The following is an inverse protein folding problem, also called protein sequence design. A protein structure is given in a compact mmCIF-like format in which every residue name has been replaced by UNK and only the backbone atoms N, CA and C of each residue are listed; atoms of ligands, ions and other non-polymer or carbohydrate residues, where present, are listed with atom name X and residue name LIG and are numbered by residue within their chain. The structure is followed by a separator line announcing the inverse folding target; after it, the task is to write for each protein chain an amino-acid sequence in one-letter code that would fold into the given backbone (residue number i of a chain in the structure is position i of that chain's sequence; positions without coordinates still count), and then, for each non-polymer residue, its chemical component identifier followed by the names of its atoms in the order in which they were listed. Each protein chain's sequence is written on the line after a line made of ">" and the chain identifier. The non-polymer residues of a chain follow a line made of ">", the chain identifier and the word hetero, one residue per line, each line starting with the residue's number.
data_IF_926186836021
#
_entry.id   IF_926186836021
#
_cell.length_a   1.000
_cell.length_b   1.000
_cell.length_c   1.000
_cell.angle_alpha   90.00
_cell.angle_beta   90.00
_cell.angle_gamma   90.00
#
_symmetry.space_group_name_H-M   'P 1'
#
loop_
_entity.id
_entity.type
_entity.pdbx_description
1 polymer ?
#
# COMPACT_ATOMS: atom_id res chain seq x y z
N UNK A 1 1.97 13.90 10.37
CA UNK A 1 1.07 13.30 9.60
C UNK A 1 0.51 12.06 9.86
N UNK A 2 -1.00 12.11 9.26
CA UNK A 2 -1.54 10.45 9.99
C UNK A 2 -1.34 9.24 9.04
N UNK A 3 -1.73 8.22 9.37
CA UNK A 3 -1.58 7.22 7.97
C UNK A 3 -1.81 7.60 6.82
N UNK A 4 -3.30 7.78 7.31
CA UNK A 4 -4.13 8.04 5.82
C UNK A 4 -3.88 9.27 5.33
N UNK A 5 -3.22 10.73 5.94
CA UNK A 5 -2.81 11.31 4.73
C UNK A 5 -1.37 10.69 3.77
N UNK A 6 -0.40 10.23 4.46
CA UNK A 6 0.30 9.02 3.62
C UNK A 6 -0.03 8.21 2.70
N UNK A 7 -1.27 8.02 2.93
CA UNK A 7 -1.39 6.86 1.48
C UNK A 7 -2.26 7.85 0.42
N UNK A 8 -2.94 8.89 0.87
CA UNK A 8 -3.66 10.24 -0.41
C UNK A 8 -1.98 10.68 -1.20
N UNK A 9 -0.82 10.55 -0.63
CA UNK A 9 0.33 11.02 -0.83
C UNK A 9 0.91 9.96 -2.20
N UNK A 10 0.39 8.29 -2.20
CA UNK A 10 0.83 7.57 -2.63
C UNK A 10 0.76 7.26 -4.15
N UNK A 11 -0.38 8.05 -4.95
CA UNK A 11 -0.87 8.05 -6.33
C UNK A 11 0.44 9.39 -6.98
N UNK A 12 1.23 9.91 -5.82
CA UNK A 12 2.09 10.84 -6.41
C UNK A 12 3.31 10.55 -6.13
N UNK A 13 3.66 9.63 -5.66
CA UNK A 13 5.18 8.63 -5.40
C UNK A 13 5.02 7.01 -6.23
N UNK A 14 4.32 7.37 -6.67
CA UNK A 14 3.93 6.01 -8.00
C UNK A 14 5.19 5.92 -9.15
N UNK A 15 5.91 4.94 -9.02
CA UNK A 15 6.62 4.39 -10.38
C UNK A 15 6.31 3.82 -11.88
N UNK A 16 5.53 5.22 -12.25
CA UNK A 16 5.01 4.56 -13.57
C UNK A 16 5.75 3.70 -14.34
N UNK A 17 6.92 3.54 -14.19
CA UNK A 17 7.72 2.56 -15.51
C UNK A 17 6.99 1.40 -14.84
N UNK A 18 7.46 0.72 -13.10
CA UNK A 18 7.30 -0.12 -12.53
C UNK A 18 5.30 -0.91 -12.30
N UNK A 19 4.75 0.30 -12.51
CA UNK A 19 3.23 -0.23 -12.12
C UNK A 19 2.64 -0.20 -13.70
N UNK A 20 3.22 0.03 -14.86
CA UNK A 20 2.90 -0.23 -16.42
C UNK A 20 2.47 -1.34 -16.66
N UNK A 21 1.05 -1.23 -17.10
CA UNK A 21 0.37 -2.57 -17.58
C UNK A 21 -0.20 -3.49 -16.37
N UNK A 22 0.09 -2.57 -14.86
CA UNK A 22 -0.21 -3.45 -13.67
C UNK A 22 -1.51 -2.54 -13.47
N UNK A 23 -3.04 -3.70 -13.59
CA UNK A 23 -3.75 -3.58 -12.81
C UNK A 23 -4.38 -3.57 -11.55
N UNK A 24 -4.93 -3.44 -10.41
CA UNK A 24 -5.17 -4.21 -9.46
C UNK A 24 -5.70 -2.96 -8.61
N UNK A 25 -6.18 -3.52 -7.09
CA UNK A 25 -6.49 -2.91 -5.96
C UNK A 25 -6.08 -3.73 -4.89
N UNK A 26 -5.53 -2.22 -4.36
CA UNK A 26 -4.83 -2.27 -2.40
C UNK A 26 -5.69 -2.05 -1.68
N UNK A 27 -6.31 -2.73 -0.69
CA UNK A 27 -7.05 -2.89 0.15
C UNK A 27 -6.22 -1.89 1.37
N UNK A 28 -6.29 -1.00 2.66
CA UNK A 28 -5.62 -1.08 3.42
C UNK A 28 -6.57 -1.31 4.70
N UNK A 29 -6.64 -2.34 5.49
CA UNK A 29 -7.65 -2.48 6.57
C UNK A 29 -6.72 -2.11 8.15
N UNK A 30 -6.91 -0.68 8.10
CA UNK A 30 -6.13 0.14 9.08
C UNK A 30 -7.83 1.16 9.87
N UNK A 31 -7.27 1.69 10.70
CA UNK A 31 -7.99 2.33 12.02
C UNK A 31 -9.67 2.98 10.53
N UNK A 32 -9.22 3.53 9.65
CA UNK A 32 -9.77 4.25 8.30
C UNK A 32 -9.28 3.76 7.58
N UNK A 33 -10.27 2.62 6.95
CA UNK A 33 -9.88 1.90 5.68
C UNK A 33 -9.52 2.69 4.73
N UNK A 34 -8.38 2.57 4.20
CA UNK A 34 -8.63 3.15 2.53
C UNK A 34 -7.74 2.02 1.51
N UNK A 35 -8.27 2.85 0.21
CA UNK A 35 -7.85 1.50 -0.98
C UNK A 35 -6.71 2.37 -1.98
N UNK A 36 -6.18 1.41 -3.03
CA UNK A 36 -5.47 2.21 -3.37
C UNK A 36 -6.18 1.50 -5.09
N UNK A 37 -6.18 2.51 -6.24
CA UNK A 37 -6.49 1.55 -7.45
C UNK A 37 -5.73 2.30 -8.44
N UNK A 38 -5.00 1.09 -9.03
CA UNK A 38 -3.47 0.87 -10.14
C UNK A 38 -4.09 0.89 -11.62
N UNK A 39 -3.91 1.50 -12.16
CA UNK A 39 -4.62 1.24 -13.59
C UNK A 39 -3.19 1.81 -14.65
N UNK A 40 -2.64 0.78 -15.01
CA UNK A 40 -1.56 0.88 -16.31
C UNK A 40 -0.87 2.38 -15.53
N UNK A 41 0.08 2.10 -14.63
CA UNK A 41 0.88 2.86 -14.18
C UNK A 41 0.20 4.55 -13.77
N UNK A 42 -0.92 4.56 -13.51
CA UNK A 42 -1.55 5.88 -12.77
C UNK A 42 -2.03 5.08 -11.34
N UNK A 43 -2.39 5.91 -10.38
CA UNK A 43 -2.74 5.33 -9.16
C UNK A 43 -3.85 6.42 -8.51
N UNK A 44 -4.99 6.34 -7.98
CA UNK A 44 -6.11 6.98 -7.07
C UNK A 44 -6.18 5.94 -5.78
N UNK A 45 -6.44 7.30 -4.61
CA UNK A 45 -6.82 6.73 -3.19
C UNK A 45 -7.70 7.37 -3.14
N UNK A 46 -8.73 5.98 -2.21
CA UNK A 46 -10.13 6.43 -1.39
C UNK A 46 -10.24 6.06 -0.45
N UNK A 47 -11.32 6.94 -0.09
CA UNK A 47 -11.80 6.37 1.35
C UNK A 47 -12.89 5.15 1.50
N UNK A 48 -12.54 4.46 2.56
CA UNK A 48 -13.19 2.94 3.15
C UNK A 48 -12.56 2.16 2.39
N UNK A 49 -13.94 0.71 1.95
CA UNK A 49 -13.26 -0.23 1.49
C UNK A 49 -13.98 -0.37 0.05
N UNK A 50 -13.14 -0.75 -0.68
CA UNK A 50 -13.29 -1.41 -1.97
C UNK A 50 -14.25 -2.23 -2.57
N UNK A 51 -15.48 -2.60 -3.31
CA UNK A 51 -15.86 -3.61 -3.30
C UNK A 51 -15.49 -4.74 -3.86
N UNK A 52 -14.15 -4.64 -4.09
CA UNK A 52 -13.34 -5.81 -4.34
C UNK A 52 -11.91 -5.26 -4.69
N UNK A 53 -11.26 -6.39 -3.95
CA UNK A 53 -9.61 -6.21 -3.95
C UNK A 53 -9.37 -7.03 -4.56
N UNK A 54 -7.91 -6.95 -4.82
CA UNK A 54 -6.57 -7.96 -5.41
C UNK A 54 -5.90 -8.24 -4.27
N UNK A 55 -5.49 -7.15 -3.14
CA UNK A 55 -4.68 -7.42 -2.05
C UNK A 55 -4.96 -6.75 -1.10
N UNK A 56 -5.26 -7.36 0.02
CA UNK A 56 -5.27 -6.43 1.43
C UNK A 56 -4.37 -6.60 2.62
N UNK A 57 -3.91 -5.55 3.18
CA UNK A 57 -2.63 -5.48 4.01
C UNK A 57 -3.95 -5.28 5.73
N UNK A 58 -3.59 -5.89 6.45
CA UNK A 58 -4.02 -5.87 7.64
C UNK A 58 -2.86 -5.27 8.52
N UNK A 59 -3.00 -3.69 9.48
CA UNK A 59 -1.94 -3.94 10.07
C UNK A 59 -2.67 -2.71 11.07
N UNK A 60 -2.04 -2.62 11.83
CA UNK A 60 -2.16 -1.39 13.04
C UNK A 60 -1.54 -0.32 12.17
N UNK A 61 -2.54 1.24 12.46
CA UNK A 61 -1.89 2.61 12.01
C UNK A 61 -0.38 2.88 12.07
N UNK A 62 0.40 2.68 13.07
CA UNK A 62 2.05 3.41 13.16
C UNK A 62 2.71 1.89 12.44
N UNK A 63 2.22 0.71 12.08
CA UNK A 63 3.03 -0.15 11.76
C UNK A 63 2.80 -0.08 10.26
N UNK A 64 1.69 0.94 9.58
CA UNK A 64 1.51 0.79 8.43
C UNK A 64 2.43 2.17 7.90
N UNK A 65 2.24 2.87 8.74
CA UNK A 65 3.10 3.83 8.57
C UNK A 65 4.61 3.96 8.60
N UNK A 66 5.52 3.50 8.96
CA UNK A 66 6.37 3.35 9.19
C UNK A 66 6.85 2.24 8.12
N UNK A 67 6.09 1.13 7.61
CA UNK A 67 5.98 -0.22 6.03
C UNK A 67 6.05 1.33 5.01
N UNK A 68 5.41 2.25 5.13
CA UNK A 68 5.28 3.43 3.79
C UNK A 68 6.62 4.01 3.54
N UNK A 69 7.08 4.72 5.02
CA UNK A 69 7.88 5.57 5.47
C UNK A 69 9.34 4.56 5.14
N UNK A 70 9.41 3.59 4.78
CA UNK A 70 10.63 2.55 4.58
C UNK A 70 11.17 2.46 6.13
N UNK A 71 10.86 3.03 7.30
CA UNK A 71 11.08 2.94 8.65
C UNK A 71 10.82 1.18 8.93
N UNK A 72 9.87 0.40 8.38
CA UNK A 72 9.99 -1.00 8.60
C UNK A 72 9.77 -1.83 7.23
N UNK A 73 10.43 -2.90 7.49
CA UNK A 73 10.73 -3.92 6.31
C UNK A 73 9.53 -4.41 6.12
N UNK A 74 9.07 -4.63 4.71
CA UNK A 74 7.52 -5.59 5.34
C UNK A 74 7.85 -7.19 5.31
N UNK A 75 8.93 -7.57 4.78
CA UNK A 75 9.37 -8.98 5.25
C UNK A 75 9.37 -9.11 6.96
N UNK A 76 10.22 -8.25 8.01
CA UNK A 76 9.92 -8.35 8.87
C UNK A 76 8.62 -8.28 9.36
N UNK A 77 7.69 -7.32 8.87
CA UNK A 77 6.61 -7.20 9.97
C UNK A 77 5.60 -8.25 9.47
N UNK A 78 5.67 -9.37 8.10
CA UNK A 78 5.03 -10.13 8.05
C UNK A 78 5.30 -11.65 8.85
N UNK A 79 6.71 -11.76 9.03
CA UNK A 79 7.26 -12.27 10.17
C UNK A 79 6.67 -12.20 11.81
N UNK A 80 6.80 -10.84 12.02
CA UNK A 80 6.81 -10.81 13.45
C UNK A 80 5.50 -10.75 13.87
N UNK A 81 4.47 -10.88 12.60
CA UNK A 81 2.87 -10.82 12.99
C UNK A 81 2.50 -8.78 12.78
N UNK A 82 3.17 -8.13 12.56
CA UNK A 82 3.16 -6.92 12.40
C UNK A 82 1.91 -6.92 11.42
N UNK A 83 2.14 -7.76 9.62
CA UNK A 83 1.89 -7.54 8.85
C UNK A 83 0.99 -8.78 8.71
N UNK A 84 -0.56 -8.83 8.24
CA UNK A 84 -1.19 -9.85 7.49
C UNK A 84 -1.88 -9.22 5.94
N UNK A 85 -1.55 -10.36 5.09
CA UNK A 85 -1.76 -10.16 3.80
C UNK A 85 -2.43 -11.22 3.46
N UNK A 86 -3.70 -10.70 2.30
CA UNK A 86 -5.13 -11.52 2.13
C UNK A 86 -4.89 -11.10 0.65
N UNK A 87 -4.96 -12.20 -0.26
CA UNK A 87 -4.95 -12.54 -1.62
C UNK A 87 -3.47 -12.41 -2.05
N UNK A 88 -3.59 -11.69 -3.49
CA UNK A 88 -2.21 -11.57 -4.24
C UNK A 88 -0.51 -11.55 -3.45
N UNK A 89 0.32 -12.41 -3.21
CA UNK A 89 1.19 -12.11 -2.66
C UNK A 89 2.28 -12.13 -3.28
N UNK A 90 2.18 -11.53 -4.73
CA UNK A 90 3.20 -11.26 -5.67
C UNK A 90 3.27 -10.05 -6.14
N UNK A 91 1.72 -9.47 -5.83
CA UNK A 91 1.56 -7.99 -5.57
C UNK A 91 2.10 -7.39 -4.39
N UNK A 92 1.99 -8.20 -3.43
CA UNK A 92 2.34 -7.66 -2.33
C UNK A 92 3.96 -7.38 -1.85
N UNK A 93 4.68 -8.57 -2.73
CA UNK A 93 6.03 -8.04 -3.08
C UNK A 93 6.53 -7.28 -3.47
N UNK A 94 5.59 -6.66 -5.02
CA UNK A 94 6.10 -5.77 -5.64
C UNK A 94 5.25 -4.39 -4.98
N UNK A 95 4.83 -4.06 -3.67
CA UNK A 95 4.42 -3.02 -3.72
C UNK A 95 5.60 -2.04 -3.22
N UNK A 96 6.56 -2.28 -2.87
CA UNK A 96 7.83 -1.41 -2.40
C UNK A 96 8.51 -1.28 -3.32
N UNK A 97 8.12 -1.50 -4.92
CA UNK A 97 8.87 -1.12 -5.98
C UNK A 97 8.40 -0.25 -6.68
N UNK A 98 7.03 -0.13 -6.51
CA UNK A 98 5.87 0.51 -7.04
C UNK A 98 5.65 2.14 -6.83
N UNK A 99 6.03 2.29 -5.51
CA UNK A 99 6.37 3.35 -5.01
C UNK A 99 7.32 3.86 -3.71
N UNK A 100 7.62 5.01 -4.14
CA UNK A 100 9.10 5.76 -3.36
C UNK A 100 8.66 6.41 -2.63
N UNK A 101 9.67 5.22 -1.35
CA UNK A 101 9.36 5.85 0.18
C UNK A 101 9.55 7.30 0.46
N UNK A 102 10.86 7.54 -0.14
CA UNK A 102 11.25 9.01 0.30
C UNK A 102 10.16 10.06 0.14
N UNK A 103 9.27 9.99 -0.67
CA UNK A 103 8.05 11.02 -1.10
C UNK A 103 6.68 10.95 -0.26
N UNK A 104 7.43 10.14 0.73
CA UNK A 104 5.94 9.45 1.30
C UNK A 104 6.55 10.23 3.22
N UNK A 105 7.96 10.35 3.40
CA UNK A 105 8.39 10.83 4.67
C UNK A 105 7.89 12.33 4.82
#
# INVERSE_FOLDING_TARGET
>A
MSVNDIIRKMPAAINAAAAANLQATVQYKITEPMYLVINNGECTAHDGMAPASDLALIMADDDLKALLTGELNGISAFMSGKLKVEGDMMLAQRLPNLFDASKLA
#
